data_IF_308363865228
#
_entry.id   IF_308363865228
#
_cell.length_a   1.000
_cell.length_b   1.000
_cell.length_c   1.000
_cell.angle_alpha   90.00
_cell.angle_beta   90.00
_cell.angle_gamma   90.00
#
_symmetry.space_group_name_H-M   'P 1'
#
loop_
_entity.id
_entity.type
_entity.pdbx_description
1 polymer ?
#
# COMPACT_ATOMS: atom_id res chain seq x y z
N UNK A 1 -5.06 12.91 4.02
CA UNK A 1 -4.39 11.85 4.05
C UNK A 1 -4.76 11.51 5.48
N UNK A 2 -4.80 10.10 5.90
CA UNK A 2 -4.95 10.63 7.66
C UNK A 2 -3.80 9.95 8.42
N UNK A 3 -3.19 10.33 9.63
CA UNK A 3 -2.40 10.05 10.23
C UNK A 3 -2.35 9.12 11.61
N UNK A 4 -1.57 8.30 11.30
CA UNK A 4 -1.31 7.54 12.43
C UNK A 4 -0.40 7.06 13.34
N UNK A 5 0.01 7.85 14.30
CA UNK A 5 1.32 7.94 15.14
C UNK A 5 1.57 6.64 15.71
N UNK A 6 1.25 5.76 15.80
CA UNK A 6 1.67 4.19 16.17
C UNK A 6 2.11 3.89 14.51
N UNK A 7 1.57 3.67 14.14
CA UNK A 7 1.50 3.24 12.61
C UNK A 7 3.29 3.86 12.06
N UNK A 8 3.65 4.70 12.50
CA UNK A 8 4.52 5.96 11.77
C UNK A 8 6.14 5.71 12.63
N UNK A 9 5.90 5.23 13.93
CA UNK A 9 6.53 5.33 14.83
C UNK A 9 7.45 3.25 14.89
N UNK A 10 6.46 2.69 14.21
CA UNK A 10 6.98 1.28 14.35
C UNK A 10 7.01 0.34 12.71
N UNK A 11 6.42 1.14 12.04
CA UNK A 11 6.99 1.00 10.17
C UNK A 11 8.40 0.52 10.27
N UNK A 12 9.37 1.12 10.97
CA UNK A 12 10.64 0.82 10.29
C UNK A 12 11.34 -0.59 11.19
N UNK A 13 10.63 -0.89 12.17
CA UNK A 13 11.05 -2.32 12.81
C UNK A 13 10.22 -3.17 12.45
N UNK A 14 9.44 -3.13 11.54
CA UNK A 14 8.00 -3.79 11.29
C UNK A 14 9.13 -4.11 9.72
N UNK A 15 9.25 -3.27 8.83
CA UNK A 15 10.38 -3.08 7.58
C UNK A 15 11.40 -4.65 7.94
N UNK A 16 12.34 -3.97 8.92
CA UNK A 16 13.34 -4.60 8.90
C UNK A 16 13.25 -6.44 9.73
N UNK A 17 11.41 -5.99 10.18
CA UNK A 17 11.36 -7.79 10.11
C UNK A 17 10.80 -8.56 8.71
N UNK A 18 9.81 -7.77 7.95
CA UNK A 18 9.65 -8.35 6.74
C UNK A 18 11.11 -8.35 5.62
N UNK A 19 11.94 -7.37 5.52
CA UNK A 19 12.88 -7.93 5.05
C UNK A 19 13.53 -9.07 5.09
N UNK A 20 13.58 -9.66 6.56
CA UNK A 20 13.85 -11.36 6.58
C UNK A 20 12.94 -11.95 5.55
N UNK A 21 12.18 -12.30 4.91
CA UNK A 21 11.48 -12.62 4.43
C UNK A 21 11.10 -12.60 2.55
N UNK A 22 11.92 -12.33 2.10
CA UNK A 22 12.26 -12.03 0.82
C UNK A 22 13.39 -11.72 0.71
N UNK A 23 13.69 -12.79 -0.84
CA UNK A 23 15.23 -12.41 -1.71
C UNK A 23 15.08 -10.86 -2.65
N UNK A 24 15.46 -10.08 -2.15
CA UNK A 24 15.40 -8.83 -2.85
C UNK A 24 16.11 -8.93 -4.40
N UNK A 25 16.07 -9.84 -4.25
CA UNK A 25 17.08 -10.02 -6.15
C UNK A 25 15.81 -10.46 -7.17
N UNK A 26 14.37 -11.00 -6.32
CA UNK A 26 13.05 -11.26 -7.02
C UNK A 26 11.91 -10.47 -7.31
N UNK A 27 11.32 -10.66 -7.96
CA UNK A 27 10.26 -9.77 -8.17
C UNK A 27 9.09 -10.44 -7.13
N UNK A 28 8.38 -10.01 -6.57
CA UNK A 28 7.08 -10.44 -5.64
C UNK A 28 5.76 -9.84 -5.90
N UNK A 29 4.57 -10.32 -5.55
CA UNK A 29 3.38 -9.61 -5.37
C UNK A 29 3.21 -9.69 -3.71
N UNK A 30 2.80 -8.40 -3.08
CA UNK A 30 2.24 -8.94 -1.54
C UNK A 30 0.93 -7.71 -1.45
N UNK A 31 -0.03 -8.98 -0.93
CA UNK A 31 -1.30 -7.79 -0.25
C UNK A 31 -1.13 -8.02 0.90
N UNK A 32 -1.45 -6.65 1.16
CA UNK A 32 -1.47 -6.28 2.72
C UNK A 32 -3.02 -5.97 3.33
N UNK A 33 -3.57 -6.70 3.79
CA UNK A 33 -5.01 -7.12 4.50
C UNK A 33 -5.24 -5.98 5.80
N UNK A 34 -5.89 -5.10 5.74
CA UNK A 34 -6.64 -4.08 6.33
C UNK A 34 -5.47 -2.76 6.56
N UNK A 35 -5.13 -2.69 5.39
CA UNK A 35 -4.41 -1.54 5.55
C UNK A 35 -4.13 -0.23 6.04
N UNK A 36 -5.38 -0.14 6.97
CA UNK A 36 -5.51 0.91 7.42
C UNK A 36 -5.36 2.56 7.16
N UNK A 37 -4.99 3.40 7.27
CA UNK A 37 -4.27 4.43 7.14
C UNK A 37 -3.53 4.73 5.35
N UNK A 38 -2.54 3.49 5.16
CA UNK A 38 -1.98 3.24 4.16
C UNK A 38 -0.47 3.40 4.38
N UNK A 39 0.21 3.89 5.95
CA UNK A 39 1.01 4.51 6.10
C UNK A 39 2.63 3.19 6.10
N UNK A 40 1.80 2.07 6.53
CA UNK A 40 2.82 1.00 6.06
C UNK A 40 3.26 0.19 4.60
N UNK A 41 2.08 0.23 3.91
CA UNK A 41 2.06 -0.29 2.68
C UNK A 41 2.83 0.90 1.89
N UNK A 42 2.92 1.68 2.06
CA UNK A 42 3.54 3.10 1.36
C UNK A 42 5.19 2.81 1.65
N UNK A 43 5.27 2.97 3.15
CA UNK A 43 6.91 3.20 3.30
C UNK A 43 7.18 1.75 2.74
N UNK A 44 6.18 0.44 3.04
CA UNK A 44 7.16 -0.67 2.46
C UNK A 44 7.63 -0.70 0.91
N UNK A 45 6.75 -0.27 -0.01
CA UNK A 45 6.72 -0.36 -1.30
C UNK A 45 7.72 0.44 -2.18
N UNK A 46 7.92 1.57 -1.16
CA UNK A 46 9.27 3.02 -1.08
C UNK A 46 10.48 1.34 -0.85
N UNK A 47 10.96 1.18 -0.02
CA UNK A 47 11.64 0.51 0.30
C UNK A 47 12.05 -0.39 -0.21
N UNK A 48 11.18 -1.48 -0.52
CA UNK A 48 11.07 -3.19 -1.26
C UNK A 48 10.48 -2.49 -2.48
N UNK A 49 10.93 -1.99 -3.89
CA UNK A 49 10.67 -1.70 -5.18
C UNK A 49 10.93 -3.03 -5.92
N UNK A 50 11.44 -4.16 -5.82
CA UNK A 50 10.90 -5.31 -6.10
C UNK A 50 9.84 -6.51 -5.91
N UNK A 51 8.56 -5.18 -5.01
CA UNK A 51 7.66 -5.94 -4.71
C UNK A 51 6.72 -5.22 -4.63
N UNK A 52 5.49 -5.99 -5.48
CA UNK A 52 3.86 -5.28 -6.05
C UNK A 52 3.27 -5.19 -4.79
N UNK A 53 3.17 -4.22 -4.30
CA UNK A 53 2.36 -4.30 -2.85
C UNK A 53 0.65 -3.87 -3.52
N UNK A 54 -0.19 -4.44 -2.52
CA UNK A 54 -1.53 -4.32 -2.89
C UNK A 54 -2.06 -4.03 -1.27
N UNK A 55 -2.49 -2.98 -1.33
CA UNK A 55 -3.18 -2.75 -0.02
C UNK A 55 -4.30 -2.93 -0.16
N UNK A 56 -5.48 -3.21 0.87
CA UNK A 56 -7.10 -3.24 1.45
C UNK A 56 -7.45 -3.01 2.41
N UNK A 57 -8.58 -2.77 2.06
CA UNK A 57 -8.94 -1.79 3.29
C UNK A 57 -10.64 -2.12 3.45
N UNK A 58 -11.89 -2.26 4.22
CA UNK A 58 -13.32 -1.75 4.21
C UNK A 58 -13.33 -0.49 4.65
N UNK A 59 -12.80 0.49 4.76
CA UNK A 59 -13.07 1.72 5.61
C UNK A 59 -12.78 2.50 4.81
N UNK A 60 -13.83 2.89 4.25
CA UNK A 60 -13.96 4.17 2.91
C UNK A 60 -12.84 5.27 3.43
N UNK A 61 -12.70 6.30 4.56
CA UNK A 61 -12.16 7.47 4.49
C UNK A 61 -10.35 6.50 4.63
N UNK A 62 -10.47 5.29 5.16
CA UNK A 62 -8.89 4.80 5.18
C UNK A 62 -8.02 4.53 3.79
N UNK A 63 -9.10 3.80 2.75
CA UNK A 63 -8.84 4.21 1.16
C UNK A 63 -8.86 5.41 0.57
N UNK A 64 -9.37 6.37 0.76
CA UNK A 64 -8.52 7.30 0.53
C UNK A 64 -7.67 8.40 1.52
N UNK A 65 -7.16 7.44 2.30
CA UNK A 65 -5.62 7.98 2.78
C UNK A 65 -5.20 7.03 2.24
N UNK A 66 -5.12 5.86 1.83
CA UNK A 66 -4.35 4.89 1.33
C UNK A 66 -3.81 5.59 -0.17
N UNK A 67 -5.09 5.90 -0.95
CA UNK A 67 -4.97 7.06 -2.14
C UNK A 67 -3.55 7.95 -2.04
N UNK A 68 -3.92 9.26 -0.72
CA UNK A 68 -3.32 9.70 -0.34
C UNK A 68 -1.62 9.77 -0.27
N UNK A 69 -1.10 8.80 0.59
CA UNK A 69 -0.18 8.17 0.90
C UNK A 69 0.46 7.74 -0.57
N UNK A 70 0.04 6.99 -1.24
CA UNK A 70 0.35 7.04 -2.64
C UNK A 70 1.05 7.92 -3.62
N UNK A 71 -0.04 8.97 -3.53
CA UNK A 71 -0.04 10.20 -4.14
C UNK A 71 1.49 10.67 -3.90
N UNK A 72 1.44 11.04 -2.25
CA UNK A 72 2.32 11.60 -1.60
C UNK A 72 3.86 11.15 -1.66
N UNK A 73 3.98 9.51 -2.00
CA UNK A 73 5.16 8.94 -1.92
C UNK A 73 5.96 8.51 -3.57
N UNK A 74 4.72 8.87 -4.15
CA UNK A 74 4.34 8.33 -6.09
C UNK A 74 5.26 6.58 -5.60
N UNK A 75 4.45 5.86 -4.67
CA UNK A 75 5.07 4.40 -4.68
C UNK A 75 3.58 3.82 -5.64
N UNK A 76 4.21 2.95 -6.76
CA UNK A 76 3.36 1.97 -7.32
C UNK A 76 2.61 0.84 -5.80
N UNK A 77 0.98 0.93 -6.07
CA UNK A 77 0.24 -0.03 -5.29
C UNK A 77 -1.00 -0.75 -6.13
N UNK A 78 -1.49 -1.80 -5.85
CA UNK A 78 -2.77 -2.42 -6.72
C UNK A 78 -3.66 -2.38 -5.35
N UNK A 79 -4.71 -1.44 -5.64
CA UNK A 79 -5.61 -1.59 -4.95
C UNK A 79 -6.59 -2.51 -4.69
N UNK A 80 -6.67 -3.57 -3.85
CA UNK A 80 -8.53 -4.15 -4.21
C UNK A 80 -9.17 -3.84 -3.40
N UNK A 81 -10.26 -3.32 -3.69
CA UNK A 81 -11.58 -2.90 -3.43
C UNK A 81 -12.41 -3.85 -2.85
N UNK A 82 -13.00 -4.01 -1.20
CA UNK A 82 -14.26 -4.10 -0.58
C UNK A 82 -14.78 -5.28 -1.49
N UNK A 83 -15.38 -6.30 -0.44
CA UNK A 83 -16.24 -7.55 -1.28
C UNK A 83 -17.80 -6.72 -1.84
N UNK A 84 -17.72 -6.07 -1.11
CA UNK A 84 -19.44 -5.23 -1.31
C UNK A 84 -19.62 -4.09 -2.74
N UNK A 85 -18.40 -3.38 -2.85
CA UNK A 85 -18.78 -2.10 -3.83
C UNK A 85 -18.05 -1.77 -5.19
N UNK A 86 -18.39 -2.25 -6.43
CA UNK A 86 -18.40 -2.05 -7.22
C UNK A 86 -17.37 -0.62 -8.38
N UNK A 87 -17.82 0.27 -6.87
CA UNK A 87 -17.66 1.85 -7.64
C UNK A 87 -15.81 2.26 -7.75
N UNK A 88 -14.92 2.01 -7.06
CA UNK A 88 -13.85 2.83 -6.84
C UNK A 88 -12.60 2.08 -7.48
N UNK A 89 -12.73 1.14 -8.59
CA UNK A 89 -12.08 0.42 -9.09
C UNK A 89 -11.27 1.72 -10.35
N UNK A 90 -11.68 2.64 -10.92
CA UNK A 90 -11.29 3.36 -11.81
C UNK A 90 -10.17 4.29 -11.46
N UNK A 91 -9.88 5.09 -10.61
CA UNK A 91 -9.06 5.96 -10.04
C UNK A 91 -7.71 5.44 -10.28
N UNK A 92 -7.27 4.44 -10.15
CA UNK A 92 -5.77 3.97 -10.31
C UNK A 92 -5.22 3.44 -10.74
N UNK A 93 -6.39 2.45 -11.67
CA UNK A 93 -5.39 2.06 -12.78
C UNK A 93 -5.62 2.61 -13.67
N UNK A 94 -6.26 3.56 -14.41
CA UNK A 94 -6.09 4.59 -15.57
C UNK A 94 -4.80 6.02 -14.91
N UNK A 95 -4.27 6.01 -13.80
CA UNK A 95 -2.92 7.04 -13.43
C UNK A 95 -1.40 6.04 -14.12
N UNK A 96 -1.57 4.74 -13.89
CA UNK A 96 0.13 3.78 -14.28
C UNK A 96 -0.28 3.05 -15.52
N UNK A 97 -1.50 2.42 -16.07
CA UNK A 97 -1.33 2.12 -17.39
C UNK A 97 -1.81 2.88 -18.70
N UNK A 98 -0.57 3.58 -19.07
CA UNK A 98 -0.04 3.59 -20.27
C UNK A 98 1.29 4.26 -20.15
N UNK A 99 2.26 3.32 -19.81
CA UNK A 99 3.59 2.93 -20.33
C UNK A 99 3.73 1.64 -20.93
#
# INVERSE_FOLDING_TARGET
MLIASAAERNKGEILKVIKQYFDTTKPYKCLEIASGTGAHVAHFAKELPNIDFQPSEHNPRALHSIVAYVDKYRVIVFLTLDNEHRGVWIYLFNRYSFL
#
